data_IF_686639137741
#
_entry.id   IF_686639137741
#
_cell.length_a   1.000
_cell.length_b   1.000
_cell.length_c   1.000
_cell.angle_alpha   90.00
_cell.angle_beta   90.00
_cell.angle_gamma   90.00
#
_symmetry.space_group_name_H-M   'P 1'
#
loop_
_entity.id
_entity.type
_entity.pdbx_description
1 polymer ?
#
# COMPACT_ATOMS: atom_id res chain seq x y z
N UNK A 1 4.00 4.23 10.15
CA UNK A 1 3.76 3.53 8.12
C UNK A 1 2.38 3.35 8.56
N UNK A 2 1.31 2.99 7.89
CA UNK A 2 0.38 1.87 8.01
C UNK A 2 0.33 0.41 7.91
N UNK A 3 -0.17 -0.13 8.91
CA UNK A 3 0.16 -1.56 9.39
C UNK A 3 -0.26 -2.25 8.20
N UNK A 4 -0.48 -3.31 7.54
CA UNK A 4 -1.14 -4.59 7.16
C UNK A 4 -3.12 -5.17 7.31
N UNK A 5 -2.71 -4.96 8.93
CA UNK A 5 -4.18 -5.04 9.72
C UNK A 5 -4.99 -3.68 9.53
N UNK A 6 -4.06 -2.18 9.35
CA UNK A 6 -4.64 -1.12 8.88
C UNK A 6 -5.70 -1.07 7.70
N UNK A 7 -4.65 -1.39 6.48
CA UNK A 7 -4.80 -1.72 5.60
C UNK A 7 -6.16 -2.11 5.41
N UNK A 8 -6.05 -4.15 6.14
CA UNK A 8 -7.52 -4.94 6.01
C UNK A 8 -8.40 -4.12 6.71
N UNK A 9 -8.35 -3.52 7.80
CA UNK A 9 -9.80 -2.52 8.37
C UNK A 9 -10.51 -1.61 7.02
N UNK A 10 -9.08 -0.96 6.38
CA UNK A 10 -9.48 -0.31 5.13
C UNK A 10 -10.59 -0.65 4.19
N UNK A 11 -9.66 -1.90 4.31
CA UNK A 11 -10.08 -3.01 2.77
C UNK A 11 -11.20 -3.30 3.12
N UNK A 12 -11.75 -3.82 4.00
CA UNK A 12 -13.08 -4.23 4.56
C UNK A 12 -13.96 -3.02 4.95
N UNK A 13 -13.59 -1.72 4.96
CA UNK A 13 -14.55 -0.90 4.99
C UNK A 13 -14.74 -0.12 3.44
N UNK A 14 -14.33 -0.63 2.34
CA UNK A 14 -14.31 -0.27 1.08
C UNK A 14 -14.57 -1.76 0.43
N UNK A 15 -14.75 -2.52 0.33
CA UNK A 15 -15.76 -3.65 0.09
C UNK A 15 -17.16 -3.97 -0.27
N UNK A 16 -17.91 -3.01 0.64
CA UNK A 16 -19.15 -3.27 -0.17
C UNK A 16 -19.42 -2.07 -1.24
N UNK A 17 -18.67 -1.34 -1.41
CA UNK A 17 -18.16 -0.11 -2.41
C UNK A 17 -17.92 -0.68 -3.89
N UNK A 18 -16.31 -1.57 -3.34
CA UNK A 18 -16.13 -2.00 -4.49
C UNK A 18 -17.10 -3.37 -5.39
N UNK A 19 -17.44 -4.17 -4.31
CA UNK A 19 -18.36 -5.33 -5.13
C UNK A 19 -19.95 -4.24 -5.96
N UNK A 20 -20.11 -3.52 -5.51
CA UNK A 20 -21.04 -2.40 -6.15
C UNK A 20 -20.80 -1.85 -7.14
N UNK A 21 -19.38 -1.19 -7.50
CA UNK A 21 -18.27 -0.52 -8.65
C UNK A 21 -18.51 -2.26 -9.54
N UNK A 22 -18.25 -3.22 -9.29
CA UNK A 22 -17.72 -4.11 -9.61
C UNK A 22 -19.21 -4.85 -10.79
N UNK A 23 -20.32 -4.77 -9.88
CA UNK A 23 -21.65 -5.06 -10.44
C UNK A 23 -22.26 -3.86 -11.48
N UNK A 24 -21.88 -2.89 -11.44
CA UNK A 24 -21.99 -1.77 -12.09
C UNK A 24 -21.04 -1.75 -13.63
N UNK A 25 -20.48 -2.65 -13.88
CA UNK A 25 -19.39 -2.57 -14.36
C UNK A 25 -18.43 -1.36 -14.35
N UNK A 26 -17.97 -0.76 -13.58
CA UNK A 26 -17.63 0.70 -13.00
C UNK A 26 -15.93 0.50 -13.24
N UNK A 27 -15.53 0.82 -14.65
CA UNK A 27 -14.28 0.43 -14.35
C UNK A 27 -13.09 1.86 -13.84
N UNK A 28 -13.68 3.04 -13.48
CA UNK A 28 -13.15 3.92 -12.92
C UNK A 28 -12.83 3.67 -11.40
N UNK A 29 -13.46 2.85 -10.92
CA UNK A 29 -13.47 2.46 -9.74
C UNK A 29 -12.23 1.57 -9.41
N UNK A 30 -11.24 0.82 -10.15
CA UNK A 30 -10.11 0.12 -9.81
C UNK A 30 -9.22 0.61 -11.30
N UNK A 31 -7.92 0.70 -10.47
CA UNK A 31 -7.62 0.24 -9.53
C UNK A 31 -7.86 1.48 -8.16
N UNK A 32 -8.15 1.44 -7.40
CA UNK A 32 -8.97 2.24 -6.19
C UNK A 32 -7.52 2.37 -5.50
N UNK A 33 -6.98 3.70 -5.33
CA UNK A 33 -6.14 4.16 -4.40
C UNK A 33 -6.64 4.24 -3.06
N UNK A 34 -5.85 3.68 -1.85
CA UNK A 34 -6.24 3.51 -0.86
C UNK A 34 -5.54 4.61 0.23
N UNK A 35 -6.52 5.69 0.70
CA UNK A 35 -6.23 6.77 1.48
C UNK A 35 -5.88 6.17 2.73
N UNK A 36 -4.41 6.15 3.01
CA UNK A 36 -3.74 5.71 4.39
C UNK A 36 -2.04 6.48 4.25
N UNK A 37 -2.08 6.36 5.77
CA UNK A 37 -0.76 7.47 6.12
C UNK A 37 0.14 6.55 5.95
N UNK A 38 1.26 6.62 4.57
CA UNK A 38 2.74 6.22 4.23
C UNK A 38 3.99 6.80 5.13
N UNK A 39 3.77 7.74 5.88
CA UNK A 39 5.08 8.15 6.36
C UNK A 39 5.72 7.07 7.13
N UNK A 40 6.70 7.32 7.13
CA UNK A 40 7.56 5.95 7.90
C UNK A 40 8.12 6.86 9.20
N UNK A 41 8.92 5.87 9.88
CA UNK A 41 9.51 6.28 11.24
C UNK A 41 11.06 7.11 10.93
N UNK A 42 10.94 7.94 11.22
CA UNK A 42 12.59 8.83 11.14
C UNK A 42 13.68 8.18 11.77
N UNK A 43 13.41 6.53 12.63
CA UNK A 43 14.69 5.62 12.44
C UNK A 43 14.76 4.96 12.00
N UNK A 44 15.80 4.63 10.70
CA UNK A 44 16.05 3.93 9.56
C UNK A 44 15.89 2.46 9.59
N UNK A 45 16.17 1.94 11.06
CA UNK A 45 15.91 0.86 11.26
C UNK A 45 14.45 0.17 11.60
N UNK A 46 14.05 1.28 12.11
CA UNK A 46 12.14 0.94 12.38
C UNK A 46 11.61 1.42 11.19
N UNK A 47 11.97 1.70 10.00
CA UNK A 47 11.79 2.36 8.47
C UNK A 47 11.80 0.97 8.13
N UNK A 48 12.80 0.32 7.88
CA UNK A 48 13.21 -0.95 6.69
C UNK A 48 11.99 -2.08 7.36
N UNK A 49 12.41 -2.26 8.76
CA UNK A 49 10.81 -2.95 9.10
C UNK A 49 9.53 -2.94 8.69
N UNK A 50 9.02 -1.62 8.69
CA UNK A 50 7.77 -1.40 8.63
C UNK A 50 7.43 -1.32 7.02
N UNK A 51 8.48 -1.28 6.45
CA UNK A 51 8.46 -1.16 4.59
C UNK A 51 8.37 -2.66 4.45
N UNK A 52 9.18 -3.83 5.16
CA UNK A 52 9.51 -4.81 5.10
C UNK A 52 8.38 -6.03 5.26
N UNK A 53 7.78 -5.36 6.30
CA UNK A 53 6.02 -5.87 6.83
C UNK A 53 4.83 -5.60 5.73
N UNK A 54 4.82 -4.27 4.94
CA UNK A 54 3.79 -4.20 3.74
C UNK A 54 4.40 -4.55 3.14
N UNK A 55 5.54 -5.09 2.53
CA UNK A 55 5.99 -5.81 1.34
C UNK A 55 5.68 -7.15 1.47
N UNK A 56 5.87 -7.79 2.45
CA UNK A 56 5.41 -9.35 2.80
C UNK A 56 4.20 -9.69 2.57
N UNK A 57 3.36 -8.43 3.28
CA UNK A 57 1.72 -8.74 2.92
C UNK A 57 0.94 -8.27 1.27
N UNK A 58 2.27 -7.91 0.72
CA UNK A 58 1.43 -6.91 -0.76
C UNK A 58 1.91 -8.49 -1.67
N UNK A 59 0.50 -7.90 -2.59
CA UNK A 59 0.63 -8.71 -4.16
C UNK A 59 1.62 -9.26 -4.72
N UNK A 60 3.13 -8.28 -4.40
CA UNK A 60 4.11 -8.48 -4.85
C UNK A 60 4.88 -9.79 -4.26
N UNK A 61 4.64 -10.07 -3.19
CA UNK A 61 5.22 -11.42 -2.29
C UNK A 61 4.10 -12.19 -2.23
N UNK A 62 3.03 -12.19 -2.01
CA UNK A 62 1.96 -13.04 -2.14
C UNK A 62 1.23 -13.59 -3.14
N UNK A 63 1.26 -12.72 -4.37
CA UNK A 63 0.30 -13.03 -5.70
C UNK A 63 -0.83 -12.83 -5.52
N UNK A 64 -1.38 -11.89 -4.37
CA UNK A 64 -2.56 -11.53 -4.41
C UNK A 64 -2.63 -10.39 -3.36
N UNK A 65 -3.84 -9.74 -3.04
CA UNK A 65 -3.97 -9.03 -2.57
C UNK A 65 -3.62 -7.20 -2.62
N UNK A 66 -3.13 -6.26 -2.09
CA UNK A 66 -2.89 -4.80 -2.33
C UNK A 66 -1.63 -4.67 -3.47
N UNK A 67 -1.68 -3.79 -4.45
CA UNK A 67 -0.49 -3.80 -4.75
C UNK A 67 0.55 -2.21 -4.29
N UNK A 68 1.39 -2.14 -4.25
CA UNK A 68 2.40 -1.04 -3.60
C UNK A 68 2.99 -0.81 -4.70
N UNK A 69 2.72 0.82 -4.73
CA UNK A 69 3.55 2.11 -5.28
C UNK A 69 4.67 2.42 -5.33
N UNK A 70 5.51 1.96 -5.41
CA UNK A 70 7.23 2.68 -4.78
C UNK A 70 8.14 3.89 -5.31
N UNK A 71 8.47 4.65 -5.00
CA UNK A 71 8.87 5.43 -5.54
C UNK A 71 10.55 5.44 -4.93
N UNK A 72 11.49 6.02 -5.70
CA UNK A 72 13.04 5.97 -5.59
C UNK A 72 13.15 7.22 -5.34
N UNK A 73 13.79 7.43 -3.54
CA UNK A 73 14.03 8.10 -2.80
C UNK A 73 15.50 8.85 -3.13
N UNK A 74 16.38 9.20 -3.93
CA UNK A 74 17.57 9.79 -3.80
C UNK A 74 18.30 10.41 -2.64
N UNK A 75 18.49 9.95 -1.94
CA UNK A 75 18.90 10.41 -0.35
C UNK A 75 20.04 10.80 -0.41
N UNK A 76 21.12 11.96 -0.09
CA UNK A 76 22.31 12.19 -0.56
C UNK A 76 22.96 11.42 1.02
N UNK A 77 21.98 11.18 2.24
CA UNK A 77 22.73 10.97 3.37
C UNK A 77 22.57 9.49 3.51
N UNK A 78 21.77 8.33 2.70
CA UNK A 78 21.05 7.29 2.83
C UNK A 78 21.25 6.51 1.63
N UNK A 79 21.21 6.90 0.71
CA UNK A 79 21.67 6.20 -0.39
C UNK A 79 20.09 5.95 -1.59
N UNK A 80 19.77 5.36 -2.33
CA UNK A 80 18.78 5.04 -3.12
C UNK A 80 17.67 4.32 -2.29
N UNK A 81 16.66 4.68 -1.92
CA UNK A 81 15.98 3.64 -0.83
C UNK A 81 14.57 4.02 -1.71
N UNK A 82 13.44 2.69 -2.02
CA UNK A 82 12.70 2.65 -1.99
C UNK A 82 11.25 2.51 -1.34
N UNK A 83 10.82 4.30 -1.37
CA UNK A 83 9.87 4.37 -0.57
C UNK A 83 8.02 3.88 -1.18
N UNK A 84 7.20 3.39 -0.03
CA UNK A 84 5.88 3.39 -1.03
C UNK A 84 5.17 4.83 -0.50
N UNK A 85 4.59 5.15 -1.71
CA UNK A 85 3.49 6.39 -2.33
C UNK A 85 2.30 5.78 -2.51
N UNK A 86 1.89 4.77 -3.10
CA UNK A 86 0.34 4.48 -3.16
C UNK A 86 -0.02 3.25 -2.86
N UNK A 87 -1.22 2.69 -2.51
CA UNK A 87 -1.36 1.62 -2.02
C UNK A 87 -2.43 1.19 -3.18
N UNK A 88 -2.58 0.21 -4.06
CA UNK A 88 -3.69 0.18 -5.01
C UNK A 88 -4.06 -1.08 -4.63
N UNK A 89 -5.71 -1.42 -4.85
CA UNK A 89 -6.67 -2.66 -4.65
C UNK A 89 -7.20 -2.74 -6.08
N UNK A 90 -6.86 -4.06 -7.20
CA UNK A 90 -7.49 -4.48 -8.20
C UNK A 90 -8.22 -5.04 -7.81
#
# INVERSE_FOLDING_TARGET
MISPDEIRAKVKRLYPRAVQAWLQADSQFFPCRLPCNLETSPDVVQRIREVEQNRQGSAEVQGQGYRIQWELIHSRTQGTIRFPVAIYLD
#
